data_IF_871209066279
#
_entry.id   IF_871209066279
#
_cell.length_a   1.000
_cell.length_b   1.000
_cell.length_c   1.000
_cell.angle_alpha   90.00
_cell.angle_beta   90.00
_cell.angle_gamma   90.00
#
_symmetry.space_group_name_H-M   'P 1'
#
loop_
_entity.id
_entity.type
_entity.pdbx_description
1 polymer ?
#
# COMPACT_ATOMS: atom_id res chain seq x y z
N UNK A 1 18.54 -8.97 0.05
CA UNK A 1 17.74 -9.40 -1.24
C UNK A 1 16.75 -8.36 -1.01
N UNK A 2 16.17 -7.64 -2.11
CA UNK A 2 15.16 -6.95 -2.19
C UNK A 2 13.81 -7.69 -2.13
N UNK A 3 12.68 -6.94 -1.41
CA UNK A 3 11.81 -7.52 -1.34
C UNK A 3 10.30 -7.34 -1.78
N UNK A 4 10.11 -7.55 -3.01
CA UNK A 4 8.74 -6.56 -3.78
C UNK A 4 7.31 -7.23 -3.30
N UNK A 5 6.14 -6.16 -3.09
CA UNK A 5 4.60 -5.91 -2.97
C UNK A 5 4.13 -5.37 -3.71
N UNK A 6 3.32 -6.35 -4.40
CA UNK A 6 2.42 -5.49 -4.79
C UNK A 6 0.93 -5.64 -4.18
N UNK A 7 0.07 -5.17 -4.58
CA UNK A 7 -1.24 -5.29 -4.31
C UNK A 7 -2.16 -4.54 -5.50
N UNK A 8 -3.13 -4.91 -5.61
CA UNK A 8 -4.44 -4.70 -6.30
C UNK A 8 -5.81 -4.68 -5.89
N UNK A 9 -6.11 -2.94 -6.07
CA UNK A 9 -7.63 -3.13 -5.63
C UNK A 9 -8.41 -2.71 -6.52
N UNK A 10 -9.92 -3.42 -6.55
CA UNK A 10 -10.76 -3.07 -7.47
C UNK A 10 -11.74 -2.24 -6.74
N UNK A 11 -12.58 -1.09 -7.68
CA UNK A 11 -12.87 -0.26 -7.07
C UNK A 11 -14.99 -0.68 -8.04
N UNK A 12 -15.69 -1.28 -7.24
CA UNK A 12 -16.95 -1.73 -7.84
C UNK A 12 -17.66 -0.81 -9.02
N UNK A 13 -17.67 0.13 -8.78
CA UNK A 13 -17.94 1.42 -10.01
C UNK A 13 -17.50 3.14 -10.06
N UNK A 14 -17.28 3.98 -10.61
CA UNK A 14 -17.06 4.88 -10.33
C UNK A 14 -17.60 5.88 -9.40
N UNK A 15 -18.64 5.66 -9.34
CA UNK A 15 -18.99 6.92 -7.90
C UNK A 15 -19.06 5.98 -7.18
N UNK A 16 -18.20 5.02 -6.43
CA UNK A 16 -17.20 4.53 -5.06
C UNK A 16 -16.48 5.44 -4.80
N UNK A 17 -16.39 6.29 -3.56
CA UNK A 17 -15.32 6.99 -3.09
C UNK A 17 -13.89 6.02 -2.57
N UNK A 18 -12.71 5.97 -3.06
CA UNK A 18 -11.68 5.56 -2.31
C UNK A 18 -11.34 6.15 -1.29
N UNK A 19 -10.88 5.65 -0.17
CA UNK A 19 -10.48 6.16 0.77
C UNK A 19 -8.63 5.93 0.54
N UNK A 20 -8.15 6.62 1.36
CA UNK A 20 -6.40 6.82 1.04
C UNK A 20 -6.19 7.16 2.42
N UNK A 21 -4.66 6.43 2.52
CA UNK A 21 -4.13 6.57 3.98
C UNK A 21 -3.82 8.27 4.34
N UNK A 22 -4.17 8.97 5.57
CA UNK A 22 -3.55 10.05 5.89
C UNK A 22 -2.51 10.88 5.73
N UNK A 23 -2.46 12.07 5.19
CA UNK A 23 -1.21 12.72 4.79
C UNK A 23 -0.12 12.64 5.70
N UNK A 24 -0.41 12.65 7.25
CA UNK A 24 0.03 12.62 8.24
C UNK A 24 1.28 11.29 8.32
N UNK A 25 0.70 10.00 7.86
CA UNK A 25 0.86 8.88 7.68
C UNK A 25 1.90 8.61 6.51
N UNK A 26 1.71 9.64 5.28
CA UNK A 26 2.12 8.93 4.21
C UNK A 26 3.60 9.82 4.76
N UNK A 27 3.87 11.00 5.19
CA UNK A 27 5.00 11.56 5.45
C UNK A 27 5.72 10.95 6.82
N UNK A 28 5.16 10.37 7.26
CA UNK A 28 5.70 9.16 8.47
C UNK A 28 6.47 8.29 7.86
N UNK A 29 6.33 7.58 6.70
CA UNK A 29 6.33 6.77 5.83
C UNK A 29 7.97 6.93 5.24
N UNK A 30 7.04 8.24 4.43
CA UNK A 30 8.47 8.82 3.49
C UNK A 30 10.11 9.03 4.16
N UNK A 31 9.80 9.41 5.59
CA UNK A 31 10.76 9.85 6.95
C UNK A 31 11.22 8.52 7.20
N UNK A 32 10.87 7.88 7.50
CA UNK A 32 11.33 6.66 8.15
C UNK A 32 11.53 5.20 7.66
N UNK A 33 10.78 5.11 6.37
CA UNK A 33 11.14 4.30 5.22
C UNK A 33 12.10 5.06 3.92
N UNK A 34 11.43 5.97 3.30
CA UNK A 34 12.12 6.20 2.32
C UNK A 34 12.90 6.52 2.30
N UNK A 35 13.30 7.85 3.29
CA UNK A 35 14.52 8.34 3.10
C UNK A 35 15.62 7.72 3.72
N UNK A 36 15.46 7.08 4.10
CA UNK A 36 16.21 5.53 5.41
C UNK A 36 16.48 4.57 4.22
N UNK A 37 15.99 4.77 2.74
CA UNK A 37 16.07 3.06 2.05
C UNK A 37 16.10 1.95 2.56
N UNK A 38 14.74 1.79 3.79
CA UNK A 38 13.98 1.04 4.03
C UNK A 38 13.19 0.19 3.09
N UNK A 39 12.56 1.29 2.62
CA UNK A 39 11.44 1.02 1.13
C UNK A 39 12.09 1.82 -0.28
N UNK A 40 12.73 0.95 -0.72
CA UNK A 40 13.43 1.61 -2.37
C UNK A 40 12.61 2.25 -3.30
N UNK A 41 11.90 1.78 -3.41
CA UNK A 41 10.60 2.73 -4.06
C UNK A 41 9.10 2.35 -3.76
N UNK A 42 8.19 2.89 -4.51
CA UNK A 42 6.88 2.71 -4.49
C UNK A 42 6.46 3.51 -5.60
N UNK A 43 5.22 2.73 -6.40
CA UNK A 43 4.60 3.28 -7.61
C UNK A 43 2.88 2.89 -7.20
N UNK A 44 1.78 3.47 -7.55
CA UNK A 44 0.54 3.54 -8.27
C UNK A 44 0.21 3.44 -9.78
N UNK A 45 -0.53 2.42 -9.91
CA UNK A 45 -0.84 3.06 -11.28
C UNK A 45 -2.35 2.56 -11.31
N UNK A 46 -3.13 3.46 -12.46
CA UNK A 46 -4.70 3.01 -12.38
C UNK A 46 -4.91 2.63 -13.82
N UNK A 47 -5.92 1.66 -14.06
CA UNK A 47 -6.41 1.38 -15.59
C UNK A 47 -7.37 2.62 -16.26
N UNK A 48 -7.44 2.40 -16.87
CA UNK A 48 -7.87 3.59 -17.98
C UNK A 48 -8.99 3.84 -17.22
N UNK A 49 -10.34 3.22 -16.75
CA UNK A 49 -11.40 3.26 -15.82
C UNK A 49 -11.44 3.99 -14.82
N UNK A 50 -9.92 3.74 -14.30
CA UNK A 50 -9.70 4.25 -12.67
C UNK A 50 -10.40 3.08 -11.67
N UNK A 51 -10.78 1.92 -12.09
CA UNK A 51 -11.48 1.27 -11.06
C UNK A 51 -10.31 0.03 -10.36
N UNK A 52 -9.03 -0.15 -11.24
CA UNK A 52 -8.18 -0.97 -10.97
C UNK A 52 -6.93 -0.21 -10.71
N UNK A 53 -6.55 -0.21 -9.40
CA UNK A 53 -5.40 0.78 -8.80
C UNK A 53 -4.34 -0.47 -7.93
N UNK A 54 -3.02 -0.22 -8.96
CA UNK A 54 -2.06 -1.04 -8.48
C UNK A 54 -1.09 -0.83 -7.75
N UNK A 55 -0.55 -1.54 -6.77
CA UNK A 55 0.74 -0.42 -5.93
C UNK A 55 1.29 -1.57 -6.11
N UNK A 56 2.92 -0.98 -5.94
CA UNK A 56 3.78 -1.46 -5.93
C UNK A 56 5.00 -0.90 -5.15
N UNK A 57 5.21 -1.73 -4.36
CA UNK A 57 6.43 -1.36 -3.20
C UNK A 57 7.49 -2.37 -3.46
N UNK A 58 9.08 -1.74 -3.09
CA UNK A 58 10.35 -2.48 -3.11
C UNK A 58 11.19 -1.99 -1.92
N UNK A 59 10.97 -3.12 -0.53
CA UNK A 59 11.86 -2.88 0.09
C UNK A 59 13.40 -3.70 -0.41
N UNK A 60 13.84 -2.67 1.22
CA UNK A 60 15.52 -3.18 1.11
C UNK A 60 15.41 -5.03 1.02
N UNK A 61 14.96 -5.35 1.78
CA UNK A 61 14.73 -7.00 2.58
C UNK A 61 13.36 -7.46 3.22
N UNK A 62 12.85 -8.76 3.15
CA UNK A 62 12.39 -9.16 3.84
C UNK A 62 11.81 -8.16 5.23
N UNK A 63 13.21 -8.66 5.79
CA UNK A 63 12.93 -8.04 7.44
C UNK A 63 12.96 -6.18 7.63
N UNK A 64 13.05 -5.72 6.54
CA UNK A 64 12.59 -4.23 6.25
C UNK A 64 11.09 -4.37 6.11
N UNK A 65 10.43 -5.14 4.97
CA UNK A 65 8.85 -5.55 4.78
C UNK A 65 8.38 -5.50 5.90
N UNK A 66 9.39 -5.90 6.80
CA UNK A 66 8.08 -7.23 8.44
C UNK A 66 7.83 -6.12 9.12
N UNK A 67 9.06 -4.91 8.81
CA UNK A 67 9.42 -4.02 10.17
C UNK A 67 7.83 -3.39 9.71
N UNK A 68 7.83 -2.62 8.43
CA UNK A 68 6.98 -2.09 7.49
C UNK A 68 5.44 -2.19 7.79
N UNK A 69 5.12 -3.49 7.79
CA UNK A 69 3.89 -3.94 8.02
C UNK A 69 3.44 -4.82 9.67
N UNK A 70 4.41 -4.46 10.79
CA UNK A 70 4.12 -4.66 12.08
C UNK A 70 4.46 -2.92 12.63
N UNK A 71 4.68 -2.08 11.82
CA UNK A 71 4.99 -0.44 12.55
C UNK A 71 3.32 -0.21 12.93
N UNK A 72 2.93 0.48 13.91
CA UNK A 72 2.40 0.77 14.84
C UNK A 72 1.38 1.57 14.30
N UNK A 73 1.94 2.45 13.85
CA UNK A 73 1.80 3.49 13.39
C UNK A 73 1.21 3.34 12.01
N UNK A 74 1.77 2.69 11.13
CA UNK A 74 1.58 2.39 9.89
C UNK A 74 0.38 1.68 9.81
N UNK A 75 0.19 0.51 10.67
CA UNK A 75 -0.16 -0.78 10.61
C UNK A 75 -2.11 -0.09 10.43
N UNK A 76 -1.92 0.72 11.89
CA UNK A 76 -3.42 1.07 12.16
C UNK A 76 -4.24 1.74 11.72
N UNK A 77 -2.86 2.69 10.49
CA UNK A 77 -3.81 3.53 9.46
C UNK A 77 -4.16 2.60 8.00
N UNK A 78 -3.47 1.77 7.86
CA UNK A 78 -3.92 0.62 6.84
C UNK A 78 -4.94 0.13 7.29
N UNK A 79 -5.11 -0.65 8.50
CA UNK A 79 -6.31 -1.38 8.66
C UNK A 79 -7.61 0.00 9.01
N UNK A 80 -7.49 0.92 9.25
CA UNK A 80 -8.77 1.61 9.03
C UNK A 80 -8.97 1.79 7.71
N UNK A 81 -8.60 2.39 6.46
CA UNK A 81 -8.51 2.27 5.20
C UNK A 81 -8.88 1.11 5.15
N UNK A 82 -8.67 0.32 4.95
CA UNK A 82 -8.98 -0.76 4.44
C UNK A 82 -9.93 -1.71 4.78
N UNK A 83 -10.47 -1.26 6.19
CA UNK A 83 -11.94 -1.34 6.42
C UNK A 83 -13.10 -0.79 5.94
N UNK A 84 -12.86 0.88 5.71
CA UNK A 84 -13.38 1.99 5.00
C UNK A 84 -13.59 1.51 3.19
N UNK A 85 -12.72 1.00 2.46
CA UNK A 85 -13.02 -0.08 1.95
C UNK A 85 -13.31 -0.86 1.54
N UNK A 86 -13.19 -1.55 2.28
CA UNK A 86 -14.11 -2.87 2.14
C UNK A 86 -15.56 -2.68 2.34
N UNK A 87 -16.00 -2.25 3.34
CA UNK A 87 -17.30 -1.33 3.67
C UNK A 87 -17.98 -0.92 2.27
N UNK A 88 -17.50 -0.43 1.40
CA UNK A 88 -17.72 -0.01 0.36
C UNK A 88 -17.70 -0.40 -1.29
N UNK A 89 -17.11 -2.20 -0.66
CA UNK A 89 -17.05 -2.92 -1.72
C UNK A 89 -15.61 -3.19 -2.24
N UNK A 90 -14.97 -2.52 -2.26
CA UNK A 90 -13.63 -2.46 -2.74
C UNK A 90 -12.40 -3.67 -2.16
N UNK A 91 -12.16 -4.34 -3.35
CA UNK A 91 -11.61 -5.59 -2.93
C UNK A 91 -10.22 -5.03 -3.03
N UNK A 92 -9.42 -6.07 -2.08
CA UNK A 92 -7.59 -5.97 -2.32
C UNK A 92 -7.33 -7.40 -2.50
N UNK A 93 -6.41 -7.31 -3.17
CA UNK A 93 -5.42 -8.51 -3.41
C UNK A 93 -4.91 -8.16 -3.72
N UNK A 94 -3.48 -9.41 -2.79
CA UNK A 94 -1.60 -9.49 -2.52
C UNK A 94 -1.43 -9.98 -4.20
N UNK A 95 -0.80 -9.57 -5.21
CA UNK A 95 -0.71 -10.30 -6.03
C UNK A 95 1.09 -10.63 -6.54
N UNK A 96 1.58 -10.16 -5.78
CA UNK A 96 2.77 -10.42 -5.25
C UNK A 96 3.87 -9.91 -4.03
N UNK A 97 4.19 -11.08 -3.00
CA UNK A 97 4.61 -10.80 -2.00
C UNK A 97 6.38 -11.65 -2.13
N UNK A 98 7.27 -10.83 -2.37
CA UNK A 98 8.18 -12.25 -3.17
C UNK A 98 9.58 -11.21 -2.54
N UNK A 99 10.44 -12.51 -3.06
CA UNK A 99 12.16 -11.84 -3.11
C UNK A 99 12.21 -11.09 -4.42
N UNK A 100 12.94 -10.31 -4.93
CA UNK A 100 13.66 -9.80 -5.85
C UNK A 100 14.53 -10.37 -6.25
#
# INVERSE_FOLDING_TARGET
MAWKKVQVRTIPNADTPFETISDEVVNYIKTNYDDTGKRTSFSTSSSEDGLVVTYTAVFSSEDTKNEFISDSTISTEIARRNKINEDRGITLEVAVDEEV
#
